data_IF_571511405038
#
_entry.id   IF_571511405038
#
_cell.length_a   1.000
_cell.length_b   1.000
_cell.length_c   1.000
_cell.angle_alpha   90.00
_cell.angle_beta   90.00
_cell.angle_gamma   90.00
#
_symmetry.space_group_name_H-M   'P 1'
#
loop_
_entity.id
_entity.type
_entity.pdbx_description
1 polymer ?
#
# COMPACT_ATOMS: atom_id res chain seq x y z
N UNK A 1 85.91 82.48 34.51
CA UNK A 1 85.68 81.87 32.97
C UNK A 1 83.67 81.37 33.22
N UNK A 2 82.55 81.95 32.63
CA UNK A 2 81.03 80.98 32.64
C UNK A 2 81.28 79.64 32.12
N UNK A 3 81.09 79.38 32.98
CA UNK A 3 80.60 77.67 32.25
C UNK A 3 79.34 77.53 31.89
N UNK A 4 78.64 78.44 31.31
CA UNK A 4 76.98 78.46 30.65
C UNK A 4 76.84 78.44 29.11
N UNK A 5 78.08 77.69 28.53
CA UNK A 5 78.26 77.10 27.19
C UNK A 5 77.68 76.13 26.84
N UNK A 6 77.38 75.18 25.53
CA UNK A 6 77.68 74.10 25.19
C UNK A 6 78.65 73.17 25.23
N UNK A 7 79.90 74.12 25.48
CA UNK A 7 81.20 73.53 25.18
C UNK A 7 81.78 73.17 26.52
N UNK A 8 80.79 74.09 27.21
CA UNK A 8 81.02 73.44 28.90
C UNK A 8 80.40 72.20 29.32
N UNK A 9 79.16 71.69 28.71
CA UNK A 9 78.36 70.24 29.24
C UNK A 9 78.84 69.49 28.33
N UNK A 10 79.74 69.16 27.32
CA UNK A 10 81.02 67.95 26.82
C UNK A 10 81.71 67.63 27.38
N UNK A 11 82.12 68.87 28.33
CA UNK A 11 83.45 68.28 29.42
C UNK A 11 82.73 67.76 30.97
N UNK A 12 81.91 67.34 31.31
CA UNK A 12 80.87 66.85 32.45
C UNK A 12 80.78 65.50 32.05
N UNK A 13 81.42 64.37 32.46
CA UNK A 13 81.82 63.23 32.36
C UNK A 13 80.04 62.25 32.95
N UNK A 14 80.76 61.77 33.95
CA UNK A 14 79.52 60.78 34.81
C UNK A 14 78.76 62.17 35.64
N UNK A 15 79.11 63.35 35.40
CA UNK A 15 78.08 64.85 36.26
C UNK A 15 76.73 65.03 35.13
N UNK A 16 76.83 64.64 34.12
CA UNK A 16 75.75 64.73 32.86
C UNK A 16 74.38 64.34 33.41
N UNK A 17 74.10 63.22 34.06
CA UNK A 17 72.59 62.47 34.63
C UNK A 17 72.44 63.66 35.88
N UNK A 18 72.98 64.44 36.39
CA UNK A 18 72.51 65.51 37.66
C UNK A 18 72.51 66.88 37.22
N UNK A 19 73.53 67.47 35.85
CA UNK A 19 73.11 68.77 35.56
C UNK A 19 72.45 69.55 34.80
N UNK A 20 72.20 70.66 35.09
CA UNK A 20 70.82 71.48 34.88
C UNK A 20 71.28 72.40 34.53
N UNK A 21 70.53 73.41 33.60
CA UNK A 21 71.15 74.48 33.23
C UNK A 21 70.10 75.87 33.96
N UNK A 22 70.13 77.12 34.13
CA UNK A 22 69.75 78.23 34.98
C UNK A 22 68.05 78.22 34.88
N UNK A 23 68.04 77.82 33.57
CA UNK A 23 66.47 77.71 33.35
C UNK A 23 65.56 76.81 34.42
N UNK A 24 66.28 75.68 33.90
CA UNK A 24 65.55 74.46 34.56
C UNK A 24 66.05 74.32 36.31
N UNK A 25 66.99 74.96 36.68
CA UNK A 25 67.26 75.24 38.12
C UNK A 25 66.37 76.15 38.55
N UNK A 26 65.49 77.05 37.91
CA UNK A 26 64.72 78.26 38.29
C UNK A 26 63.40 77.39 38.09
N UNK A 27 62.73 76.89 37.74
CA UNK A 27 61.59 76.54 37.67
C UNK A 27 60.86 75.42 39.03
N UNK A 28 61.98 74.81 39.65
CA UNK A 28 61.60 74.35 40.68
C UNK A 28 61.91 74.57 42.07
N UNK A 29 62.21 75.78 42.08
CA UNK A 29 62.10 76.83 43.35
C UNK A 29 61.21 77.63 43.55
N UNK A 30 59.76 77.17 42.78
CA UNK A 30 59.27 78.44 43.48
C UNK A 30 57.83 77.18 43.46
N UNK A 31 57.61 76.74 44.39
CA UNK A 31 56.46 76.08 44.79
C UNK A 31 56.28 75.09 45.50
N UNK A 32 56.63 74.97 47.00
CA UNK A 32 55.90 74.49 48.43
C UNK A 32 54.43 74.84 48.76
N UNK A 33 53.67 74.45 47.80
CA UNK A 33 52.31 74.13 48.12
C UNK A 33 51.77 72.49 47.85
N UNK A 34 51.82 71.81 48.81
CA UNK A 34 51.17 70.56 48.55
C UNK A 34 49.73 70.36 48.81
N UNK A 35 48.95 69.93 47.78
CA UNK A 35 47.63 69.93 47.06
C UNK A 35 47.76 68.81 46.56
N UNK A 36 46.08 67.95 46.37
CA UNK A 36 46.89 66.23 46.15
C UNK A 36 46.57 65.76 45.31
N UNK A 37 48.23 64.56 44.99
CA UNK A 37 47.98 63.72 44.37
C UNK A 37 47.92 62.73 44.42
N UNK A 38 48.13 62.37 45.50
CA UNK A 38 47.99 60.98 46.06
C UNK A 38 46.58 60.24 46.36
N UNK A 39 45.61 60.95 46.54
CA UNK A 39 44.43 61.11 46.74
C UNK A 39 43.49 60.62 45.37
N UNK A 40 44.14 61.33 43.88
CA UNK A 40 44.06 60.66 43.02
C UNK A 40 44.05 59.51 42.03
N UNK A 41 45.02 59.11 42.78
CA UNK A 41 45.60 57.96 42.20
C UNK A 41 44.90 56.85 42.85
N UNK A 42 45.18 57.00 44.69
CA UNK A 42 44.36 55.88 45.67
C UNK A 42 42.78 55.87 45.06
N UNK A 43 42.00 56.81 44.39
CA UNK A 43 40.23 57.20 43.95
C UNK A 43 40.31 56.47 42.46
N UNK A 44 41.36 56.45 41.42
CA UNK A 44 41.05 55.65 40.49
C UNK A 44 41.57 54.16 40.82
N UNK A 45 41.90 53.20 41.61
CA UNK A 45 42.57 52.31 41.85
C UNK A 45 41.40 51.58 42.72
N UNK A 46 40.70 52.84 43.58
CA UNK A 46 39.22 52.23 44.23
C UNK A 46 38.11 52.02 43.09
N UNK A 47 38.52 52.92 41.95
CA UNK A 47 37.37 52.86 40.69
C UNK A 47 37.53 51.58 40.17
N UNK A 48 38.96 51.21 39.93
CA UNK A 48 39.27 50.32 39.75
C UNK A 48 38.44 48.44 40.03
N UNK A 49 38.95 48.60 41.26
CA UNK A 49 38.36 47.59 42.06
C UNK A 49 36.89 47.67 41.78
N UNK A 50 35.93 48.79 42.73
CA UNK A 50 35.03 48.68 42.19
C UNK A 50 34.27 47.99 40.86
N UNK A 51 34.30 48.49 39.92
CA UNK A 51 34.18 47.85 38.98
C UNK A 51 34.94 46.43 38.42
N UNK A 52 35.89 46.21 39.27
CA UNK A 52 35.89 44.73 38.78
C UNK A 52 35.04 43.71 40.18
N UNK A 53 34.72 44.13 40.76
CA UNK A 53 33.87 43.68 41.83
C UNK A 53 32.16 43.82 40.93
N UNK A 54 32.04 44.74 40.65
CA UNK A 54 30.58 44.98 39.71
C UNK A 54 30.53 44.11 38.29
N UNK A 55 31.95 43.59 37.90
CA UNK A 55 32.08 42.62 36.61
C UNK A 55 32.31 41.07 36.66
N UNK A 56 32.67 40.99 38.28
CA UNK A 56 32.81 40.00 38.66
C UNK A 56 31.61 38.92 38.20
N UNK A 57 29.99 39.35 38.08
CA UNK A 57 28.86 38.85 38.42
C UNK A 57 28.63 38.06 36.56
N UNK A 58 30.02 38.49 35.60
CA UNK A 58 29.75 38.34 33.78
C UNK A 58 30.44 37.04 33.80
N UNK A 59 31.53 36.76 34.90
CA UNK A 59 32.44 35.27 34.48
C UNK A 59 31.03 34.10 34.94
N UNK A 60 30.22 34.59 36.00
CA UNK A 60 29.08 33.83 36.67
C UNK A 60 27.90 33.40 35.58
N UNK A 61 27.73 34.40 34.88
CA UNK A 61 26.85 34.86 34.05
C UNK A 61 26.75 33.72 32.62
N UNK A 62 28.37 33.64 32.21
CA UNK A 62 29.50 33.10 30.81
C UNK A 62 29.22 31.51 31.30
N UNK A 63 29.38 31.11 33.06
CA UNK A 63 29.12 30.12 32.80
C UNK A 63 27.73 29.01 33.19
N UNK A 64 26.78 29.82 33.61
CA UNK A 64 25.63 29.80 33.24
C UNK A 64 25.14 29.47 32.11
N UNK A 65 25.27 30.51 31.16
CA UNK A 65 24.99 30.62 29.64
C UNK A 65 25.75 29.31 29.07
N UNK A 66 26.78 28.78 29.01
CA UNK A 66 27.45 27.70 29.08
C UNK A 66 26.48 26.18 29.58
N UNK A 67 26.05 26.25 30.68
CA UNK A 67 25.57 25.07 31.25
C UNK A 67 24.20 25.05 30.90
N UNK A 68 23.17 26.17 30.35
CA UNK A 68 21.96 26.35 29.96
C UNK A 68 22.24 25.88 28.56
N UNK A 69 23.07 26.15 27.65
CA UNK A 69 23.55 25.68 26.46
C UNK A 69 23.44 24.19 26.24
N UNK A 70 24.20 23.57 27.16
CA UNK A 70 24.56 22.22 27.03
C UNK A 70 23.65 21.46 27.72
N UNK A 71 22.71 21.86 28.51
CA UNK A 71 20.65 21.20 28.98
C UNK A 71 20.22 21.16 27.80
N UNK A 72 20.02 22.22 26.93
CA UNK A 72 19.16 22.62 25.92
C UNK A 72 20.22 21.10 24.60
N UNK A 73 21.11 21.29 24.48
CA UNK A 73 21.47 20.56 23.68
C UNK A 73 21.49 19.45 23.62
N UNK A 74 21.80 18.91 25.05
CA UNK A 74 21.22 17.22 25.49
C UNK A 74 20.11 16.80 25.64
N UNK A 75 18.91 17.89 26.15
CA UNK A 75 17.94 17.48 25.80
C UNK A 75 16.89 17.33 24.68
N UNK A 76 16.97 18.61 23.51
CA UNK A 76 17.14 18.20 22.60
C UNK A 76 17.90 17.32 21.82
N UNK A 77 19.24 16.64 21.81
CA UNK A 77 19.40 15.37 21.43
C UNK A 77 18.79 14.25 21.65
N UNK A 78 18.34 14.10 22.82
CA UNK A 78 17.84 13.11 23.76
C UNK A 78 16.24 12.78 23.02
N UNK A 79 15.96 14.03 22.62
CA UNK A 79 14.38 14.02 22.31
C UNK A 79 14.59 13.57 20.78
N UNK A 80 15.83 14.32 19.90
CA UNK A 80 15.66 13.59 18.11
C UNK A 80 16.40 12.16 18.78
N UNK A 81 16.84 11.42 19.44
CA UNK A 81 17.16 10.03 19.97
C UNK A 81 16.22 9.09 19.82
N UNK A 82 15.09 9.58 20.71
CA UNK A 82 13.80 9.25 20.76
C UNK A 82 12.87 8.91 19.76
N UNK A 83 12.85 10.08 18.91
CA UNK A 83 12.29 10.43 17.96
C UNK A 83 13.08 9.40 16.43
N UNK A 84 14.51 9.46 16.01
CA UNK A 84 15.07 7.90 15.86
C UNK A 84 14.29 7.03 16.05
N UNK A 85 14.55 6.69 17.26
CA UNK A 85 14.21 4.95 17.66
C UNK A 85 12.86 4.52 17.19
N UNK A 86 11.79 5.70 17.94
CA UNK A 86 10.08 5.56 17.22
C UNK A 86 10.09 5.13 16.21
N UNK A 87 10.83 6.20 14.82
CA UNK A 87 10.64 5.83 13.63
C UNK A 87 11.37 4.34 13.27
N UNK A 88 12.92 4.03 13.96
CA UNK A 88 13.37 2.94 13.21
C UNK A 88 12.46 1.50 13.52
N UNK A 89 12.02 1.97 15.24
CA UNK A 89 10.86 0.73 15.37
C UNK A 89 9.60 0.59 14.41
N UNK A 90 8.95 1.78 13.91
CA UNK A 90 7.82 1.92 12.34
C UNK A 90 8.23 1.56 11.06
N UNK A 91 9.58 1.41 11.01
CA UNK A 91 10.12 0.85 9.96
C UNK A 91 10.54 -0.36 9.93
N UNK A 92 10.45 -0.96 10.73
CA UNK A 92 10.44 -2.73 11.31
C UNK A 92 9.37 -3.06 11.10
N UNK A 93 8.29 -2.74 12.28
CA UNK A 93 6.80 -2.99 11.77
C UNK A 93 6.42 -3.03 10.60
N UNK A 94 6.66 -1.78 9.83
CA UNK A 94 6.24 -2.01 8.34
C UNK A 94 7.04 -2.68 7.06
N UNK A 95 8.15 -3.19 7.70
CA UNK A 95 8.51 -4.26 6.91
C UNK A 95 8.18 -5.64 7.10
N UNK A 96 8.03 -5.59 8.75
CA UNK A 96 7.25 -7.23 9.07
C UNK A 96 5.71 -7.13 8.27
N UNK A 97 4.61 -6.00 8.37
CA UNK A 97 3.76 -6.05 7.73
C UNK A 97 4.06 -6.18 5.88
N UNK A 98 4.88 -5.63 5.46
CA UNK A 98 4.75 -5.89 3.76
C UNK A 98 5.34 -7.37 3.83
N UNK A 99 6.51 -8.11 3.97
CA UNK A 99 6.21 -9.30 3.80
C UNK A 99 5.12 -10.28 4.50
N UNK A 100 3.49 -9.82 5.03
CA UNK A 100 3.01 -10.48 5.32
C UNK A 100 2.24 -9.78 4.59
N UNK A 101 2.02 -9.09 3.67
CA UNK A 101 0.80 -8.79 2.58
C UNK A 101 1.33 -9.21 1.46
N UNK A 102 2.64 -9.36 1.21
CA UNK A 102 3.36 -10.31 -0.42
C UNK A 102 2.90 -12.15 0.22
N UNK A 103 2.98 -12.35 0.88
CA UNK A 103 2.38 -13.38 1.59
C UNK A 103 1.31 -13.75 1.29
N UNK A 104 0.17 -12.84 1.74
CA UNK A 104 -1.16 -13.20 1.47
C UNK A 104 -1.38 -12.73 0.12
N UNK A 105 -1.03 -11.76 -0.77
CA UNK A 105 -1.20 -11.97 -2.32
C UNK A 105 -0.46 -12.93 -3.05
N UNK A 106 0.44 -14.01 -2.56
CA UNK A 106 0.25 -15.08 -3.43
C UNK A 106 -0.58 -16.02 -3.29
N UNK A 107 -1.02 -16.10 -1.86
CA UNK A 107 -2.04 -16.75 -1.37
C UNK A 107 -3.69 -16.93 -2.28
N UNK A 108 -3.76 -15.45 -2.51
CA UNK A 108 -4.77 -14.61 -3.33
C UNK A 108 -4.65 -15.06 -4.41
N UNK A 109 -3.65 -15.40 -5.02
CA UNK A 109 -3.89 -15.31 -6.37
C UNK A 109 -3.38 -16.94 -6.55
N UNK A 110 -2.72 -17.99 -5.75
CA UNK A 110 -3.28 -19.58 -5.80
C UNK A 110 -4.68 -19.73 -5.53
N UNK A 111 -5.08 -19.32 -4.73
CA UNK A 111 -6.72 -19.37 -4.48
C UNK A 111 -7.35 -19.22 -5.75
N UNK A 112 -7.24 -18.10 -6.17
CA UNK A 112 -7.78 -17.57 -7.50
C UNK A 112 -7.89 -18.61 -8.87
N UNK A 113 -6.72 -19.00 -9.21
CA UNK A 113 -5.65 -20.21 -9.97
C UNK A 113 -6.52 -21.72 -10.01
N UNK A 114 -6.98 -22.00 -8.40
CA UNK A 114 -7.41 -23.04 -8.22
C UNK A 114 -8.98 -23.01 -8.42
N UNK A 115 -9.55 -21.47 -8.30
CA UNK A 115 -10.92 -21.41 -8.00
C UNK A 115 -11.18 -21.48 -9.76
N UNK A 116 -10.50 -20.77 -10.45
CA UNK A 116 -10.58 -21.27 -12.21
C UNK A 116 -10.62 -22.27 -12.52
N UNK A 117 -9.82 -23.27 -12.40
CA UNK A 117 -9.19 -24.28 -12.17
C UNK A 117 -10.57 -25.29 -12.29
N UNK A 118 -11.51 -25.29 -11.09
CA UNK A 118 -12.12 -26.24 -10.50
C UNK A 118 -13.44 -25.57 -11.05
N UNK A 119 -13.79 -24.24 -11.36
CA UNK A 119 -14.93 -23.98 -12.24
C UNK A 119 -14.79 -24.82 -13.71
N UNK A 120 -14.04 -24.76 -14.66
CA UNK A 120 -13.49 -25.09 -15.38
C UNK A 120 -14.02 -26.98 -15.51
N UNK A 121 -13.24 -27.28 -14.45
CA UNK A 121 -13.39 -28.98 -14.63
C UNK A 121 -14.65 -28.97 -13.83
N UNK A 122 -15.50 -28.48 -13.25
CA UNK A 122 -16.93 -28.79 -13.01
C UNK A 122 -18.24 -28.27 -13.99
N UNK A 123 -17.63 -27.16 -15.10
CA UNK A 123 -18.04 -27.28 -16.34
C UNK A 123 -17.96 -28.24 -17.01
N UNK A 124 -17.14 -28.56 -17.48
CA UNK A 124 -16.66 -30.17 -18.07
C UNK A 124 -17.17 -30.92 -17.90
N UNK A 125 -17.28 -31.36 -16.41
CA UNK A 125 -18.22 -32.75 -15.74
C UNK A 125 -19.36 -32.64 -15.74
N UNK A 126 -19.91 -31.39 -15.56
CA UNK A 126 -21.23 -30.92 -15.97
C UNK A 126 -21.75 -31.15 -17.91
N UNK A 127 -20.82 -30.79 -18.41
CA UNK A 127 -20.92 -31.18 -19.97
C UNK A 127 -20.66 -32.50 -20.60
N UNK A 128 -19.80 -32.92 -19.80
CA UNK A 128 -20.01 -34.60 -19.91
C UNK A 128 -20.70 -35.32 -19.58
N UNK A 129 -21.70 -34.94 -18.02
CA UNK A 129 -22.83 -35.85 -17.71
C UNK A 129 -24.02 -35.50 -18.75
N UNK A 130 -23.94 -34.48 -19.44
CA UNK A 130 -25.27 -34.34 -20.49
C UNK A 130 -24.52 -34.94 -22.01
N UNK A 131 -23.57 -35.12 -22.24
CA UNK A 131 -22.87 -35.23 -23.40
C UNK A 131 -23.84 -36.74 -24.05
N UNK A 132 -24.58 -37.01 -23.79
CA UNK A 132 -25.68 -38.45 -24.05
C UNK A 132 -26.77 -38.35 -23.88
N UNK A 133 -27.01 -37.55 -23.68
CA UNK A 133 -28.78 -36.35 -23.12
C UNK A 133 -28.53 -35.73 -25.17
N UNK A 134 -30.07 -36.13 -24.92
CA UNK A 134 -31.20 -35.05 -26.14
C UNK A 134 -33.10 -34.31 -24.89
N UNK A 135 -32.54 -33.55 -25.44
CA UNK A 135 -33.74 -32.53 -25.01
C UNK A 135 -34.72 -32.14 -26.15
N UNK A 136 -35.84 -32.74 -25.92
CA UNK A 136 -37.13 -32.99 -26.54
C UNK A 136 -38.11 -31.50 -26.08
N UNK A 137 -37.95 -30.68 -26.78
CA UNK A 137 -39.14 -29.49 -26.84
C UNK A 137 -40.56 -29.78 -27.22
N UNK A 138 -41.75 -29.00 -27.20
CA UNK A 138 -43.09 -28.69 -27.39
C UNK A 138 -44.05 -29.80 -27.48
N UNK A 139 -43.70 -31.03 -26.54
CA UNK A 139 -44.70 -32.37 -26.73
C UNK A 139 -45.31 -31.93 -25.06
N UNK A 140 -46.68 -31.55 -25.40
CA UNK A 140 -47.96 -31.25 -23.97
C UNK A 140 -47.37 -32.56 -23.10
N UNK A 141 -47.93 -32.07 -21.86
CA UNK A 141 -47.43 -32.55 -20.58
C UNK A 141 -49.38 -33.69 -20.60
N UNK A 142 -49.29 -34.86 -20.43
CA UNK A 142 -50.59 -35.59 -19.98
C UNK A 142 -50.53 -36.27 -18.73
N UNK A 143 -51.28 -36.95 -17.98
CA UNK A 143 -51.26 -37.74 -16.71
C UNK A 143 -51.15 -39.03 -17.26
N UNK A 144 -50.49 -39.69 -16.49
CA UNK A 144 -50.10 -40.94 -16.61
C UNK A 144 -49.33 -41.37 -18.05
N UNK A 145 -48.65 -40.29 -18.30
CA UNK A 145 -47.87 -40.60 -20.21
C UNK A 145 -46.87 -41.86 -20.05
N UNK A 146 -46.42 -42.06 -20.81
CA UNK A 146 -45.23 -43.30 -21.15
C UNK A 146 -44.38 -42.08 -22.11
N UNK A 147 -43.54 -41.84 -21.47
CA UNK A 147 -42.40 -40.94 -22.28
C UNK A 147 -41.51 -41.90 -23.04
N UNK A 148 -41.25 -43.13 -22.87
CA UNK A 148 -40.93 -43.99 -23.73
C UNK A 148 -41.65 -43.91 -25.01
N UNK A 149 -43.04 -44.56 -24.92
CA UNK A 149 -43.83 -44.45 -25.95
C UNK A 149 -44.03 -43.22 -26.91
N UNK A 150 -44.03 -42.16 -26.34
CA UNK A 150 -43.43 -40.81 -26.80
C UNK A 150 -42.81 -40.69 -27.34
N UNK A 151 -41.54 -40.74 -27.30
CA UNK A 151 -40.07 -41.25 -27.79
C UNK A 151 -40.03 -42.36 -29.19
N UNK A 152 -40.67 -43.49 -28.70
CA UNK A 152 -40.82 -44.34 -29.48
C UNK A 152 -41.39 -44.04 -30.93
N UNK A 153 -42.47 -43.63 -30.81
CA UNK A 153 -43.38 -42.58 -31.71
C UNK A 153 -42.20 -41.36 -32.38
N UNK A 154 -42.07 -40.79 -32.24
CA UNK A 154 -40.98 -39.91 -32.45
C UNK A 154 -39.90 -40.54 -33.76
N UNK A 155 -39.15 -41.28 -32.95
CA UNK A 155 -38.57 -42.24 -33.51
C UNK A 155 -38.93 -42.80 -34.55
N UNK A 156 -40.21 -43.46 -34.55
CA UNK A 156 -41.20 -44.13 -36.48
C UNK A 156 -41.19 -43.00 -37.15
N UNK A 157 -41.30 -41.70 -36.47
CA UNK A 157 -41.75 -40.88 -37.44
C UNK A 157 -40.54 -39.49 -38.09
N UNK A 158 -39.00 -40.07 -37.34
CA UNK A 158 -37.69 -39.60 -38.13
C UNK A 158 -37.44 -40.34 -38.68
N UNK A 159 -37.87 -42.02 -39.08
CA UNK A 159 -37.29 -42.78 -39.49
C UNK A 159 -36.29 -43.35 -38.90
N UNK A 160 -35.69 -43.39 -37.36
CA UNK A 160 -34.73 -43.94 -36.42
C UNK A 160 -35.37 -44.69 -35.48
N UNK A 161 -36.05 -45.51 -35.64
CA UNK A 161 -36.61 -46.48 -34.26
C UNK A 161 -35.72 -46.94 -33.06
N UNK A 162 -35.83 -46.78 -31.89
CA UNK A 162 -34.83 -46.79 -31.16
C UNK A 162 -35.64 -47.56 -29.78
N UNK A 163 -34.95 -48.46 -29.43
CA UNK A 163 -35.19 -49.46 -28.33
C UNK A 163 -34.92 -49.33 -27.56
N UNK A 164 -35.55 -49.92 -25.91
CA UNK A 164 -34.90 -49.37 -24.54
C UNK A 164 -33.86 -50.19 -24.45
N UNK A 165 -33.03 -50.54 -24.77
CA UNK A 165 -31.88 -51.12 -24.05
C UNK A 165 -30.59 -49.48 -24.73
N UNK A 166 -31.08 -49.38 -25.50
CA UNK A 166 -30.59 -47.91 -25.83
C UNK A 166 -30.46 -47.02 -25.19
N UNK A 167 -31.52 -46.88 -24.42
CA UNK A 167 -31.89 -45.48 -23.45
C UNK A 167 -31.37 -45.83 -21.98
N UNK A 168 -30.85 -44.98 -21.54
CA UNK A 168 -30.10 -45.15 -20.03
C UNK A 168 -31.57 -44.62 -18.95
N UNK A 169 -32.12 -43.59 -19.38
CA UNK A 169 -33.19 -42.89 -18.65
C UNK A 169 -33.61 -42.02 -19.62
N UNK A 170 -34.83 -41.24 -19.08
CA UNK A 170 -35.76 -40.83 -19.81
C UNK A 170 -36.93 -40.05 -18.37
N UNK A 171 -36.73 -38.73 -18.35
CA UNK A 171 -37.26 -37.64 -17.63
C UNK A 171 -37.75 -36.44 -17.60
N UNK A 172 -39.18 -36.03 -17.52
CA UNK A 172 -39.37 -34.54 -17.55
C UNK A 172 -38.32 -33.55 -16.83
N UNK A 173 -38.05 -32.92 -17.32
CA UNK A 173 -37.31 -31.42 -16.41
C UNK A 173 -38.00 -30.27 -16.12
N UNK A 174 -38.03 -30.28 -14.76
CA UNK A 174 -38.76 -28.96 -13.99
C UNK A 174 -38.28 -27.41 -15.32
N UNK A 175 -39.14 -27.02 -15.50
CA UNK A 175 -38.70 -25.35 -16.01
C UNK A 175 -39.53 -24.33 -14.73
N UNK A 176 -38.55 -23.90 -14.49
CA UNK A 176 -39.61 -22.26 -13.73
C UNK A 176 -40.28 -21.37 -14.35
N UNK A 177 -40.59 -21.22 -15.84
CA UNK A 177 -41.69 -20.90 -16.73
C UNK A 177 -43.01 -22.23 -16.73
N UNK A 178 -43.82 -21.94 -15.71
CA UNK A 178 -45.36 -22.80 -15.35
C UNK A 178 -46.13 -22.79 -16.71
N UNK A 179 -45.96 -22.07 -17.59
CA UNK A 179 -47.11 -21.55 -18.78
C UNK A 179 -46.40 -23.06 -19.95
N UNK A 180 -44.86 -23.36 -19.74
CA UNK A 180 -44.42 -23.69 -20.89
C UNK A 180 -44.27 -25.39 -20.59
N UNK A 181 -44.45 -26.57 -21.00
CA UNK A 181 -44.65 -27.68 -21.07
C UNK A 181 -43.07 -27.76 -20.62
N UNK A 182 -43.09 -29.00 -19.69
CA UNK A 182 -41.25 -29.43 -19.12
C UNK A 182 -40.89 -30.31 -20.26
N UNK A 183 -40.12 -30.02 -20.33
CA UNK A 183 -39.19 -30.87 -21.53
C UNK A 183 -38.93 -32.32 -21.26
N UNK A 184 -38.97 -33.32 -22.03
CA UNK A 184 -38.04 -34.67 -21.89
C UNK A 184 -36.70 -34.56 -22.33
N UNK A 185 -36.04 -35.51 -21.04
CA UNK A 185 -34.69 -35.31 -21.53
C UNK A 185 -34.53 -36.90 -21.66
N UNK A 186 -33.92 -37.24 -22.54
CA UNK A 186 -33.28 -38.69 -22.74
C UNK A 186 -31.92 -38.59 -23.01
N UNK A 187 -31.17 -39.68 -21.95
CA UNK A 187 -29.82 -39.87 -21.63
C UNK A 187 -29.85 -41.51 -22.84
N UNK A 188 -28.83 -41.64 -23.64
CA UNK A 188 -29.13 -42.79 -24.56
C UNK A 188 -27.61 -43.34 -23.67
N UNK A 189 -27.57 -44.71 -23.90
CA UNK A 189 -25.99 -45.44 -23.57
C UNK A 189 -25.34 -45.09 -24.09
N UNK A 190 -25.09 -45.01 -26.00
CA UNK A 190 -23.83 -44.25 -26.26
C UNK A 190 -23.65 -43.58 -27.13
N UNK A 191 -23.37 -42.35 -27.23
CA UNK A 191 -22.93 -41.01 -27.94
C UNK A 191 -23.88 -41.50 -29.76
N UNK A 192 -22.96 -42.31 -30.34
CA UNK A 192 -23.61 -43.48 -31.41
C UNK A 192 -25.01 -42.93 -32.02
N UNK A 193 -25.39 -43.24 -31.15
CA UNK A 193 -27.03 -43.70 -30.89
C UNK A 193 -27.59 -42.15 -31.42
N UNK A 194 -27.27 -41.45 -29.88
CA UNK A 194 -27.28 -39.84 -29.55
C UNK A 194 -27.17 -38.88 -30.95
N UNK A 195 -26.13 -38.69 -31.48
CA UNK A 195 -25.81 -38.25 -32.63
C UNK A 195 -26.61 -38.98 -33.81
N UNK A 196 -26.82 -40.18 -34.33
CA UNK A 196 -27.68 -40.26 -35.29
C UNK A 196 -28.87 -40.01 -35.14
N UNK A 197 -29.37 -39.74 -34.19
CA UNK A 197 -30.72 -39.81 -33.98
C UNK A 197 -31.33 -38.13 -33.67
N UNK A 198 -30.65 -37.33 -33.08
CA UNK A 198 -30.47 -35.86 -33.43
C UNK A 198 -30.05 -35.82 -35.03
N UNK A 199 -29.11 -36.38 -36.00
CA UNK A 199 -28.83 -36.04 -37.53
C UNK A 199 -30.45 -36.55 -38.32
N UNK A 200 -30.53 -37.63 -37.55
CA UNK A 200 -32.22 -38.19 -38.20
C UNK A 200 -33.37 -37.15 -37.60
N UNK A 201 -32.99 -36.66 -36.57
CA UNK A 201 -34.50 -35.67 -36.89
C UNK A 201 -34.05 -34.36 -37.04
N UNK A 202 -32.93 -33.86 -37.16
CA UNK A 202 -32.47 -32.36 -38.03
C UNK A 202 -32.88 -33.10 -39.35
N UNK A 203 -32.77 -33.89 -40.34
CA UNK A 203 -33.13 -34.21 -41.70
C UNK A 203 -34.62 -34.27 -41.69
N UNK A 204 -35.32 -34.78 -40.94
CA UNK A 204 -36.77 -35.37 -40.81
C UNK A 204 -37.18 -33.76 -40.93
N UNK A 205 -36.72 -32.39 -39.76
CA UNK A 205 -37.71 -31.59 -39.75
C UNK A 205 -37.29 -30.47 -40.82
N UNK A 206 -36.23 -30.82 -41.80
CA UNK A 206 -36.51 -29.93 -43.42
C UNK A 206 -37.32 -30.17 -44.16
N UNK A 207 -37.89 -31.62 -44.15
CA UNK A 207 -38.73 -32.30 -45.29
C UNK A 207 -40.22 -32.78 -44.68
N UNK A 208 -40.59 -32.59 -42.84
CA UNK A 208 -42.04 -32.58 -42.30
C UNK A 208 -41.98 -32.08 -40.61
N UNK A 209 -41.93 -30.63 -40.69
CA UNK A 209 -41.99 -30.53 -38.74
C UNK A 209 -42.91 -31.09 -37.80
N UNK A 210 -42.60 -32.35 -37.08
CA UNK A 210 -42.99 -32.56 -36.35
C UNK A 210 -43.49 -32.06 -35.06
N UNK A 211 -45.25 -32.73 -34.96
CA UNK A 211 -45.65 -31.70 -34.29
C UNK A 211 -46.36 -32.14 -33.60
N UNK A 212 -46.98 -31.76 -32.04
CA UNK A 212 -48.04 -32.63 -31.13
C UNK A 212 -49.56 -33.23 -31.47
N UNK A 213 -49.46 -32.89 -32.80
CA UNK A 213 -50.84 -33.41 -33.83
C UNK A 213 -50.42 -34.78 -34.44
N UNK A 214 -48.78 -34.78 -34.86
CA UNK A 214 -48.49 -36.25 -35.47
C UNK A 214 -48.40 -37.52 -34.21
N UNK A 215 -48.23 -36.75 -32.87
CA UNK A 215 -48.10 -37.75 -32.11
C UNK A 215 -49.32 -38.36 -31.19
N UNK A 216 -50.64 -37.44 -31.86
CA UNK A 216 -51.82 -37.75 -31.24
C UNK A 216 -52.39 -37.25 -29.98
N UNK A 217 -51.24 -35.78 -29.50
CA UNK A 217 -51.86 -34.86 -28.82
C UNK A 217 -52.65 -33.88 -29.38
N UNK A 218 -53.54 -33.27 -28.85
CA UNK A 218 -54.80 -32.06 -28.71
C UNK A 218 -53.26 -30.91 -28.83
N UNK A 219 -53.83 -29.90 -30.24
CA UNK A 219 -52.82 -28.85 -30.62
C UNK A 219 -51.40 -29.49 -31.96
N UNK A 220 -51.12 -28.17 -31.96
CA UNK A 220 -50.37 -28.15 -33.42
C UNK A 220 -48.89 -27.75 -33.08
N UNK A 221 -48.55 -27.79 -31.78
CA UNK A 221 -47.23 -27.71 -30.97
C UNK A 221 -46.06 -27.65 -31.62
N UNK A 222 -44.80 -27.30 -32.66
CA UNK A 222 -43.41 -27.71 -32.86
C UNK A 222 -43.05 -28.69 -31.86
N UNK A 223 -42.44 -29.75 -32.39
CA UNK A 223 -41.92 -30.46 -31.55
C UNK A 223 -40.30 -30.37 -31.99
N UNK A 224 -39.66 -30.26 -30.89
CA UNK A 224 -38.02 -30.05 -31.21
C UNK A 224 -36.90 -30.92 -30.14
N UNK A 225 -35.88 -31.79 -31.19
CA UNK A 225 -35.14 -32.36 -30.86
C UNK A 225 -33.74 -31.83 -30.64
N UNK A 226 -33.35 -31.14 -29.61
CA UNK A 226 -31.75 -30.72 -29.46
C UNK A 226 -31.12 -31.47 -28.43
N UNK A 227 -29.85 -31.53 -28.87
CA UNK A 227 -28.37 -32.30 -28.46
C UNK A 227 -28.54 -31.14 -26.68
N UNK A 228 -28.56 -31.47 -25.64
CA UNK A 228 -28.38 -31.19 -24.44
C UNK A 228 -26.86 -30.52 -24.03
N UNK A 229 -26.90 -29.55 -24.12
CA UNK A 229 -25.46 -28.84 -23.84
C UNK A 229 -24.98 -28.64 -22.16
#
# INVERSE_FOLDING_TARGET
MCWNTEAGYRKLGDRKSTWRCVKCKQTHSIQSSLSPRIESDALTLKEIRALSDKLAPLECFKDEGIALRSEFFKSSLNSTNLALKQFNDKIKDFEQRLVQVEKVQKHANLIQTRLEKLEQESNSAEQWSRMNNVEIKGVPQTSGENLFEIISKIGSMIQYPITKTQVNFVTRVPTREKEHNEPIIICFCNRYVKEDFVAAARYASKTSHLTSSNLGFVGNNRIYNNPAQ
#
